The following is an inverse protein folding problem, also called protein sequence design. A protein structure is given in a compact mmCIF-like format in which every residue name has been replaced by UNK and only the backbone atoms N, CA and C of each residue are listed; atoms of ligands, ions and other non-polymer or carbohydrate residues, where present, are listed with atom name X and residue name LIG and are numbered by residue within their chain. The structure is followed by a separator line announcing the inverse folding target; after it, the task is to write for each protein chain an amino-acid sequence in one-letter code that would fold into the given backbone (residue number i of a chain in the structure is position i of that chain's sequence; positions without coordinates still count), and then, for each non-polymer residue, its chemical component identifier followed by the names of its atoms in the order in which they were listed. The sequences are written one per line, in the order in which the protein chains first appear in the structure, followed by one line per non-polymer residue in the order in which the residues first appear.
data_IF_151149851637
#
_entry.id   IF_151149851637
#
_cell.length_a   1.000
_cell.length_b   1.000
_cell.length_c   1.000
_cell.angle_alpha   90.00
_cell.angle_beta   90.00
_cell.angle_gamma   90.00
#
_symmetry.space_group_name_H-M   'P 1'
#
loop_
_entity.id
_entity.type
_entity.pdbx_description
1 polymer ?
#
# COMPACT_ATOMS: atom_id res chain seq x y z
N UNK A 1 -21.87 5.54 31.65
CA UNK A 1 -21.90 3.85 31.23
C UNK A 1 -22.06 4.19 29.59
N UNK A 2 -20.78 3.72 29.12
CA UNK A 2 -20.49 3.76 27.88
C UNK A 2 -21.41 2.40 27.02
N UNK A 3 -22.41 2.98 26.12
CA UNK A 3 -23.16 1.70 25.24
C UNK A 3 -22.17 0.85 24.55
N UNK A 4 -22.43 -0.26 24.46
CA UNK A 4 -21.43 -1.18 24.00
C UNK A 4 -21.20 -0.45 22.27
N UNK A 5 -21.11 -0.19 21.51
CA UNK A 5 -20.96 -0.46 19.83
C UNK A 5 -20.72 -1.94 19.54
N UNK A 6 -22.05 -2.19 19.40
CA UNK A 6 -21.57 -3.14 18.15
C UNK A 6 -20.93 -3.81 16.99
N UNK A 7 -20.06 -4.71 17.37
CA UNK A 7 -19.36 -4.92 16.68
C UNK A 7 -19.58 -5.33 14.85
N UNK A 8 -18.51 -4.42 14.17
CA UNK A 8 -19.26 -4.17 12.57
C UNK A 8 -19.18 -6.10 12.07
N UNK A 9 -20.18 -6.46 11.69
CA UNK A 9 -20.57 -7.59 11.29
C UNK A 9 -19.40 -8.32 10.23
N UNK A 10 -19.06 -8.80 10.07
CA UNK A 10 -17.73 -8.94 9.23
C UNK A 10 -18.33 -10.06 8.32
N UNK A 11 -18.57 -9.55 6.29
CA UNK A 11 -19.17 -10.24 5.64
C UNK A 11 -18.95 -12.04 5.68
N UNK A 12 -18.09 -12.55 6.29
CA UNK A 12 -18.24 -14.17 6.45
C UNK A 12 -18.64 -14.60 7.76
N UNK A 13 -18.80 -13.81 8.50
CA UNK A 13 -19.88 -13.98 9.49
C UNK A 13 -21.64 -14.56 9.18
N UNK A 14 -21.45 -13.69 8.47
CA UNK A 14 -23.31 -13.55 7.97
C UNK A 14 -23.41 -13.66 6.56
N UNK A 15 -23.19 -14.41 5.62
CA UNK A 15 -23.27 -14.19 4.41
C UNK A 15 -24.44 -14.10 3.63
N UNK A 16 -25.46 -13.60 2.64
CA UNK A 16 -26.52 -12.96 2.50
C UNK A 16 -25.96 -13.09 0.49
N UNK A 17 -26.58 -13.41 -0.36
CA UNK A 17 -26.53 -13.69 -1.40
C UNK A 17 -26.06 -12.76 -2.26
N UNK A 18 -26.32 -11.23 -1.78
CA UNK A 18 -25.50 -10.04 -2.20
C UNK A 18 -24.05 -9.87 -1.94
N UNK A 19 -24.14 -10.45 -0.89
CA UNK A 19 -22.27 -10.29 -0.32
C UNK A 19 -21.87 -11.22 -1.04
N UNK A 20 -22.19 -12.54 -1.62
CA UNK A 20 -21.28 -13.51 -2.19
C UNK A 20 -21.27 -12.57 -3.91
N UNK A 21 -22.32 -11.86 -4.77
CA UNK A 21 -22.10 -11.59 -5.71
C UNK A 21 -21.06 -10.42 -5.82
N UNK A 22 -20.97 -9.93 -4.19
CA UNK A 22 -19.98 -8.38 -4.40
C UNK A 22 -18.43 -9.07 -4.25
N UNK A 23 -18.14 -10.27 -3.67
CA UNK A 23 -17.39 -10.75 -3.88
C UNK A 23 -16.73 -11.11 -4.49
N UNK A 24 -17.45 -12.02 -5.38
CA UNK A 24 -17.19 -12.99 -6.61
C UNK A 24 -16.70 -11.67 -7.63
N UNK A 25 -17.66 -10.22 -7.82
CA UNK A 25 -17.15 -9.18 -8.64
C UNK A 25 -15.57 -8.84 -8.54
N UNK A 26 -15.32 -8.45 -7.18
CA UNK A 26 -13.91 -8.45 -6.56
C UNK A 26 -12.89 -8.94 -6.83
N UNK A 27 -13.48 -10.38 -6.42
CA UNK A 27 -12.23 -11.47 -6.82
C UNK A 27 -12.00 -11.47 -8.70
N UNK A 28 -13.36 -10.80 -9.27
CA UNK A 28 -12.72 -10.94 -10.73
C UNK A 28 -12.03 -9.57 -11.05
N UNK A 29 -12.50 -8.66 -10.46
CA UNK A 29 -11.73 -6.96 -10.80
C UNK A 29 -10.03 -7.39 -10.21
N UNK A 30 -10.12 -7.81 -8.54
CA UNK A 30 -8.45 -8.34 -8.31
C UNK A 30 -7.60 -9.14 -10.05
N UNK A 31 -8.02 -10.32 -10.06
CA UNK A 31 -7.61 -11.53 -11.15
C UNK A 31 -7.12 -10.22 -11.95
N UNK A 32 -8.19 -9.62 -12.57
CA UNK A 32 -7.37 -8.40 -13.52
C UNK A 32 -6.48 -7.49 -13.24
N UNK A 33 -6.32 -7.18 -12.22
CA UNK A 33 -5.69 -5.73 -11.81
C UNK A 33 -4.24 -6.20 -11.08
N UNK A 34 -4.32 -7.65 -10.41
CA UNK A 34 -3.31 -8.31 -9.61
C UNK A 34 -2.18 -7.76 -10.76
N UNK A 35 -0.70 -7.52 -9.79
CA UNK A 35 0.56 -7.78 -10.70
C UNK A 35 1.33 -8.67 -10.21
N UNK A 36 2.36 -8.41 -10.87
CA UNK A 36 3.29 -9.69 -10.14
C UNK A 36 3.95 -9.35 -8.64
N UNK A 37 4.39 -10.36 -8.30
CA UNK A 37 5.64 -9.15 -7.19
C UNK A 37 6.41 -8.62 -7.83
N UNK A 38 6.98 -7.76 -6.14
CA UNK A 38 7.48 -6.36 -7.28
C UNK A 38 8.76 -7.42 -6.71
N UNK A 39 10.07 -6.94 -7.59
CA UNK A 39 11.40 -7.81 -7.16
C UNK A 39 12.15 -7.10 -7.41
N UNK A 40 12.19 -6.12 -8.13
CA UNK A 40 13.13 -5.22 -8.94
C UNK A 40 14.69 -4.90 -8.16
N UNK A 41 14.08 -4.86 -6.89
CA UNK A 41 15.55 -4.30 -6.01
C UNK A 41 15.66 -4.56 -5.05
N UNK A 42 14.85 -6.35 -4.83
CA UNK A 42 15.14 -7.22 -3.79
C UNK A 42 16.67 -7.40 -3.45
N UNK A 43 17.57 -7.89 -4.03
CA UNK A 43 18.82 -8.14 -3.93
C UNK A 43 19.61 -6.83 -3.42
N UNK A 44 19.46 -5.64 -3.90
CA UNK A 44 20.09 -4.48 -3.88
C UNK A 44 19.84 -4.00 -2.34
N UNK A 45 18.47 -4.47 -1.41
CA UNK A 45 17.89 -3.70 -0.62
C UNK A 45 18.67 -4.86 0.53
N UNK A 46 18.39 -5.99 0.53
CA UNK A 46 19.23 -7.23 0.88
C UNK A 46 20.75 -7.04 1.47
N UNK A 47 22.13 -6.93 0.45
CA UNK A 47 22.65 -6.67 0.63
C UNK A 47 22.87 -5.43 1.46
N UNK A 48 22.61 -4.00 1.16
CA UNK A 48 22.41 -3.05 1.94
C UNK A 48 22.26 -3.01 3.44
N UNK A 49 21.33 -3.79 3.35
CA UNK A 49 20.85 -3.84 4.91
C UNK A 49 22.15 -5.03 6.16
N UNK A 50 22.71 -5.70 4.97
CA UNK A 50 23.69 -6.92 5.59
C UNK A 50 25.06 -6.18 5.56
N UNK A 51 25.17 -4.94 4.99
CA UNK A 51 26.38 -4.07 5.19
C UNK A 51 26.13 -3.62 6.87
N UNK A 52 27.39 -3.72 7.58
CA UNK A 52 27.49 -3.20 8.88
C UNK A 52 28.01 -2.05 9.13
N UNK A 53 28.60 -1.71 7.81
CA UNK A 53 28.69 -0.23 7.32
C UNK A 53 28.19 0.70 7.24
N UNK A 54 26.76 0.44 6.77
CA UNK A 54 25.90 1.47 6.25
C UNK A 54 25.56 2.38 7.76
N UNK A 55 25.48 3.24 7.43
CA UNK A 55 24.89 4.25 8.19
C UNK A 55 23.18 3.73 8.60
N UNK A 56 22.15 3.97 9.95
CA UNK A 56 20.95 3.67 9.75
C UNK A 56 20.14 4.39 9.22
N UNK A 57 20.73 5.80 9.00
CA UNK A 57 19.89 6.81 8.07
C UNK A 57 19.91 6.88 6.83
N UNK A 58 20.75 6.26 6.46
CA UNK A 58 20.85 5.69 4.44
C UNK A 58 20.12 4.29 4.53
N UNK A 59 19.73 3.00 5.64
CA UNK A 59 18.64 1.70 5.52
C UNK A 59 17.48 2.77 5.90
N UNK A 60 16.93 3.61 6.27
CA UNK A 60 15.74 4.13 6.49
C UNK A 60 15.55 4.76 5.27
N UNK A 61 16.31 5.54 4.39
CA UNK A 61 16.51 6.40 3.36
C UNK A 61 15.63 5.21 2.02
N UNK A 62 16.73 4.14 2.23
CA UNK A 62 16.50 2.88 1.32
C UNK A 62 15.08 1.79 1.23
N UNK A 63 14.96 2.00 2.74
CA UNK A 63 13.47 1.32 2.52
C UNK A 63 12.22 2.28 2.23
N UNK A 64 12.22 3.78 2.66
CA UNK A 64 11.48 4.75 1.92
C UNK A 64 11.59 4.56 0.06
N UNK A 65 12.63 4.87 0.14
CA UNK A 65 12.78 4.57 -1.70
C UNK A 65 11.71 3.01 -1.82
N UNK A 66 12.56 1.64 -1.39
CA UNK A 66 11.71 0.88 -1.80
C UNK A 66 10.27 0.48 -1.60
N UNK A 67 9.77 1.25 -0.74
CA UNK A 67 8.48 1.07 -0.09
C UNK A 67 7.47 1.68 -1.02
N UNK A 68 8.35 2.99 -1.56
CA UNK A 68 7.60 4.24 -2.21
C UNK A 68 7.39 3.10 -4.27
N UNK A 69 8.24 2.90 -4.20
CA UNK A 69 8.87 2.35 -5.55
C UNK A 69 7.35 0.47 -5.52
N UNK A 70 7.42 0.01 -4.57
CA UNK A 70 6.98 -1.01 -4.32
C UNK A 70 5.50 -0.71 -4.50
N UNK A 71 4.57 0.77 -3.74
CA UNK A 71 3.65 1.02 -3.63
C UNK A 71 3.32 1.01 -4.99
N UNK A 72 4.04 2.30 -5.85
CA UNK A 72 3.79 2.25 -7.61
C UNK A 72 3.05 1.72 -7.90
N UNK A 73 4.00 0.64 -7.90
CA UNK A 73 4.33 -0.71 -8.79
C UNK A 73 2.35 -1.54 -8.45
N UNK A 74 1.91 -1.69 -7.20
CA UNK A 74 0.61 -2.10 -6.88
C UNK A 74 -0.59 -0.90 -6.62
N UNK A 75 -0.32 0.28 -7.11
CA UNK A 75 -0.99 1.12 -7.09
C UNK A 75 -2.29 0.65 -8.01
N UNK A 76 -3.35 1.53 -7.82
CA UNK A 76 -4.83 1.21 -9.02
C UNK A 76 -5.57 2.84 -8.89
N UNK A 77 -5.60 3.18 -9.98
CA UNK A 77 -6.76 3.96 -9.90
C UNK A 77 -6.70 5.46 -9.05
N UNK A 78 -5.27 5.59 -9.09
CA UNK A 78 -4.60 7.29 -8.86
C UNK A 78 -3.85 6.79 -7.32
N UNK A 79 -3.53 5.74 -7.05
CA UNK A 79 -3.12 5.47 -5.66
C UNK A 79 -4.16 5.43 -4.50
N UNK A 80 -5.39 5.35 -4.84
CA UNK A 80 -6.80 5.22 -4.16
C UNK A 80 -6.45 3.52 -3.32
N UNK A 81 -5.90 2.50 -4.34
CA UNK A 81 -5.83 1.26 -3.79
C UNK A 81 -4.65 0.85 -4.32
N UNK A 82 -4.50 -0.60 -3.40
CA UNK A 82 -3.17 -0.54 -3.71
C UNK A 82 -3.17 -2.19 -3.66
N UNK A 83 -2.92 -3.04 -5.00
CA UNK A 83 -3.50 -4.78 -4.80
C UNK A 83 -2.26 -5.15 -4.71
N UNK A 84 -1.63 -5.90 -3.27
CA UNK A 84 -0.56 -6.67 -2.99
C UNK A 84 -0.66 -8.31 -3.43
N UNK A 85 0.18 -8.87 -3.81
CA UNK A 85 0.00 -10.46 -4.14
C UNK A 85 -0.28 -11.49 -2.58
N UNK A 86 -0.76 -12.13 -3.13
CA UNK A 86 -1.37 -13.16 -1.46
C UNK A 86 -2.76 -12.91 -1.51
N UNK A 87 -3.12 -14.03 -0.38
CA UNK A 87 -5.06 -13.99 -0.31
C UNK A 87 -5.78 -12.69 0.80
N UNK A 88 -6.56 -12.35 0.09
CA UNK A 88 -7.38 -11.38 0.99
C UNK A 88 -7.53 -12.15 2.40
N UNK A 89 -7.45 -10.70 3.06
CA UNK A 89 -7.84 -11.40 4.53
C UNK A 89 -9.26 -11.72 5.16
N UNK A 90 -9.50 -11.43 5.99
CA UNK A 90 -10.84 -11.59 6.41
C UNK A 90 -11.57 -10.53 6.16
N UNK A 91 -11.52 -9.45 5.28
CA UNK A 91 -12.01 -8.63 4.41
C UNK A 91 -12.24 -8.76 3.29
N UNK A 92 -12.82 -7.71 2.53
CA UNK A 92 -13.44 -7.37 1.44
C UNK A 92 -12.02 -7.38 0.65
N UNK A 93 -11.70 -7.87 -0.77
CA UNK A 93 -10.65 -7.32 -1.38
C UNK A 93 -10.74 -5.54 -1.38
N UNK A 94 -11.56 -4.91 -1.53
CA UNK A 94 -11.26 -3.34 -1.84
C UNK A 94 -10.56 -2.99 -0.42
N UNK A 95 -11.36 -3.63 0.40
CA UNK A 95 -10.83 -3.19 1.72
C UNK A 95 -9.40 -3.44 2.12
N UNK A 96 -8.59 -4.36 1.89
CA UNK A 96 -7.64 -4.96 1.61
C UNK A 96 -6.74 -3.88 1.14
N UNK A 97 -7.55 -4.04 -0.47
CA UNK A 97 -7.01 -2.86 -1.42
C UNK A 97 -6.52 -1.08 -0.56
N UNK A 98 -7.63 -0.57 0.27
CA UNK A 98 -7.43 0.76 0.32
C UNK A 98 -6.59 0.82 2.20
N UNK A 99 -6.27 -0.33 2.73
CA UNK A 99 -5.80 -0.68 4.14
C UNK A 99 -3.65 -0.85 3.44
N UNK A 100 -3.69 -1.38 2.13
CA UNK A 100 -2.69 -1.35 1.34
C UNK A 100 -2.49 0.27 1.52
N UNK A 101 -3.14 1.08 1.01
CA UNK A 101 -2.55 2.64 0.60
C UNK A 101 -2.29 2.86 2.74
N UNK A 102 -3.45 2.78 3.06
CA UNK A 102 -3.29 3.54 4.37
C UNK A 102 -1.65 3.10 5.47
N UNK A 103 -1.29 2.24 4.80
CA UNK A 103 -0.38 1.39 5.59
C UNK A 103 1.03 2.45 4.99
N UNK A 104 1.04 3.08 4.25
CA UNK A 104 2.06 3.73 3.51
C UNK A 104 2.06 5.25 3.65
N UNK A 105 0.75 5.76 3.24
CA UNK A 105 0.68 7.38 3.80
C UNK A 105 1.30 7.97 5.28
N UNK A 106 1.46 7.61 5.80
CA UNK A 106 2.34 8.15 6.93
C UNK A 106 3.69 7.74 6.92
N UNK A 107 4.33 6.68 6.24
CA UNK A 107 5.34 6.78 6.06
C UNK A 107 6.01 8.38 5.05
N UNK A 108 5.19 7.95 4.07
CA UNK A 108 5.07 9.14 2.82
C UNK A 108 5.21 10.69 3.31
N UNK A 109 4.48 10.38 4.36
CA UNK A 109 3.90 12.45 5.18
C UNK A 109 5.64 12.48 6.25
N UNK A 110 5.63 11.51 7.12
CA UNK A 110 7.16 11.57 7.76
C UNK A 110 8.28 11.98 7.17
N UNK A 111 7.87 11.07 6.04
CA UNK A 111 9.54 11.38 4.66
C UNK A 111 9.49 12.75 4.66
N UNK A 112 8.44 13.60 4.13
CA UNK A 112 8.05 14.41 3.06
C UNK A 112 8.22 15.80 4.39
N UNK A 113 8.10 15.63 5.38
CA UNK A 113 8.23 16.70 6.98
C UNK A 113 9.39 16.47 7.40
N UNK A 114 10.51 15.41 6.95
CA UNK A 114 11.76 15.07 7.35
C UNK A 114 12.68 15.83 6.58
N UNK A 115 12.72 15.02 5.21
CA UNK A 115 13.39 15.59 3.84
C UNK A 115 13.42 17.07 3.89
N UNK A 116 12.09 17.70 3.94
CA UNK A 116 11.74 18.97 3.31
C UNK A 116 11.95 18.73 1.70
N UNK A 117 11.38 18.01 1.02
CA UNK A 117 11.38 17.38 -0.35
C UNK A 117 10.17 16.86 -0.65
N UNK A 118 9.58 17.20 -1.75
CA UNK A 118 8.31 17.09 -2.40
C UNK A 118 9.11 15.43 -3.25
N UNK A 119 9.76 15.86 -3.59
CA UNK A 119 9.80 14.06 -5.02
C UNK A 119 11.41 13.61 -3.83
N UNK A 120 10.62 12.20 -4.34
CA UNK A 120 11.32 10.97 -3.61
C UNK A 120 12.31 10.21 -4.89
N UNK A 121 13.19 10.27 -5.55
CA UNK A 121 13.80 8.97 -6.15
C UNK A 121 13.82 7.82 -5.92
N UNK A 122 13.39 7.41 -6.65
CA UNK A 122 13.22 5.79 -6.58
C UNK A 122 15.16 4.95 -6.78
N UNK A 123 14.79 4.19 -6.00
CA UNK A 123 16.23 2.96 -6.50
C UNK A 123 16.75 3.31 -7.61
N UNK A 124 15.74 3.02 -8.72
CA UNK A 124 15.93 3.35 -10.17
C UNK A 124 16.26 5.06 -10.67
N UNK A 125 16.39 5.76 -9.69
CA UNK A 125 16.11 7.27 -9.83
C UNK A 125 15.23 7.41 -10.61
N UNK A 126 13.87 6.71 -10.52
CA UNK A 126 12.85 7.92 -11.40
C UNK A 126 12.20 8.36 -10.07
N UNK A 127 12.05 9.36 -10.38
CA UNK A 127 10.80 10.80 -9.50
C UNK A 127 9.62 10.21 -9.14
N UNK A 128 9.18 9.97 -7.43
CA UNK A 128 8.33 9.63 -7.16
C UNK A 128 7.46 11.00 -6.48
N UNK A 129 6.31 11.87 -7.11
CA UNK A 129 5.74 13.05 -6.37
C UNK A 129 5.04 12.38 -4.88
N UNK A 130 5.65 12.46 -4.00
CA UNK A 130 4.82 12.13 -2.78
C UNK A 130 3.45 13.18 -2.48
N UNK A 131 3.40 14.36 -2.78
CA UNK A 131 1.89 14.81 -1.88
C UNK A 131 1.45 14.65 -3.26
N UNK A 132 1.50 14.73 -4.46
CA UNK A 132 0.74 14.02 -5.38
C UNK A 132 0.18 12.79 -4.94
N UNK A 133 0.95 11.82 -4.61
CA UNK A 133 0.17 10.30 -4.27
C UNK A 133 -0.76 10.71 -2.85
N UNK A 134 -0.06 11.33 -1.60
CA UNK A 134 -0.62 11.41 -0.73
C UNK A 134 -2.12 12.12 -1.28
N UNK A 135 -2.27 12.89 -1.75
CA UNK A 135 -3.23 14.03 -2.27
C UNK A 135 -4.48 12.86 -2.99
N UNK A 136 -3.48 11.61 -3.81
CA UNK A 136 -4.95 11.48 -4.78
C UNK A 136 -5.42 10.08 -3.98
N UNK A 137 -4.49 9.77 -3.28
CA UNK A 137 -5.10 8.51 -2.13
C UNK A 137 -6.25 8.85 -1.40
N UNK A 138 -6.66 10.42 -0.86
CA UNK A 138 -7.83 10.90 -0.09
C UNK A 138 -8.85 11.21 -1.55
N UNK A 139 -8.50 11.01 -2.37
CA UNK A 139 -9.65 12.33 -3.53
C UNK A 139 -10.12 11.02 -4.03
N UNK A 140 -10.07 9.49 -4.30
CA UNK A 140 -10.47 8.76 -5.28
C UNK A 140 -11.68 7.73 -4.34
N UNK A 141 -12.21 8.20 -3.45
CA UNK A 141 -13.39 7.94 -2.25
C UNK A 141 -14.61 8.15 -3.28
N UNK A 142 -14.88 7.29 -4.80
CA UNK A 142 -16.37 8.04 -5.21
C UNK A 142 -16.20 6.79 -6.09
#
# INVERSE_FOLDING_TARGET
MTIPTERPKLPYEHPDIKIYQKLFKENIIRRLIRKSAYQCNDEDITKAFQDENKPLSVLCELLVCYTAEAFVHYQAWGYSHAYYPGSPGQQTVRTDALEGVSRVLPLFAVWLVHSRKNVLNGLNLAPIDLPEIIKNAFFAWH
#
